data_IF_580870930646
#
_entry.id   IF_580870930646
#
_cell.length_a   1.000
_cell.length_b   1.000
_cell.length_c   1.000
_cell.angle_alpha   90.00
_cell.angle_beta   90.00
_cell.angle_gamma   90.00
#
_symmetry.space_group_name_H-M   'P 1'
#
loop_
_entity.id
_entity.type
_entity.pdbx_description
1 polymer ?
#
# COMPACT_ATOMS: atom_id res chain seq x y z
N UNK A 1 -36.24 16.43 7.81
CA UNK A 1 -34.78 16.47 8.54
C UNK A 1 -33.68 16.61 7.58
N UNK A 2 -33.15 17.88 7.89
CA UNK A 2 -32.31 18.70 6.95
C UNK A 2 -30.82 17.92 7.46
N UNK A 3 -30.31 17.34 6.02
CA UNK A 3 -29.25 16.67 5.93
C UNK A 3 -28.04 17.65 6.64
N UNK A 4 -27.01 17.54 7.85
CA UNK A 4 -25.97 18.46 8.06
C UNK A 4 -24.44 17.84 7.28
N UNK A 5 -23.98 19.08 6.69
CA UNK A 5 -22.75 18.68 6.03
C UNK A 5 -21.30 18.55 7.16
N UNK A 6 -20.60 17.84 7.08
CA UNK A 6 -19.36 18.38 7.81
C UNK A 6 -19.05 19.60 8.10
N UNK A 7 -18.53 19.96 9.31
CA UNK A 7 -18.13 21.17 9.30
C UNK A 7 -16.86 22.43 8.22
N UNK A 8 -16.34 21.35 7.70
CA UNK A 8 -15.50 21.92 6.39
C UNK A 8 -16.22 22.51 5.69
N UNK A 9 -17.21 21.99 5.12
CA UNK A 9 -17.86 22.23 3.98
C UNK A 9 -19.42 22.80 4.66
N UNK A 10 -19.82 22.71 5.73
CA UNK A 10 -20.78 23.40 6.22
C UNK A 10 -20.62 25.22 5.60
N UNK A 11 -20.25 25.69 5.25
CA UNK A 11 -20.47 27.22 4.92
C UNK A 11 -20.85 27.04 3.25
N UNK A 12 -20.40 25.94 2.73
CA UNK A 12 -20.81 25.69 1.22
C UNK A 12 -22.31 25.31 1.31
N UNK A 13 -22.77 24.02 1.99
CA UNK A 13 -23.82 23.97 2.25
C UNK A 13 -24.87 24.76 2.48
N UNK A 14 -24.81 25.86 3.38
CA UNK A 14 -25.72 26.69 3.70
C UNK A 14 -25.97 27.79 2.41
N UNK A 15 -24.72 27.67 1.86
CA UNK A 15 -24.93 28.88 0.80
C UNK A 15 -25.74 28.25 -0.26
N UNK A 16 -25.22 27.58 -0.60
CA UNK A 16 -26.33 26.29 -1.76
C UNK A 16 -27.40 26.43 -1.28
N UNK A 17 -28.27 26.18 0.10
CA UNK A 17 -29.24 25.88 0.29
C UNK A 17 -30.07 28.05 0.19
N UNK A 18 -29.51 28.57 0.88
CA UNK A 18 -29.82 29.91 0.62
C UNK A 18 -29.86 30.51 -1.19
N UNK A 19 -29.27 29.78 -1.95
CA UNK A 19 -29.20 30.05 -3.47
C UNK A 19 -30.60 29.37 -4.00
N UNK A 20 -30.75 28.20 -3.79
CA UNK A 20 -31.73 27.50 -4.13
C UNK A 20 -33.09 27.54 -3.75
N UNK A 21 -32.99 28.42 -2.11
CA UNK A 21 -34.54 28.84 -2.03
C UNK A 21 -34.68 30.62 -2.42
N UNK A 22 -33.67 31.12 -2.94
CA UNK A 22 -33.81 32.49 -3.33
C UNK A 22 -34.18 32.18 -4.79
N UNK A 23 -33.81 31.28 -5.51
CA UNK A 23 -33.94 31.46 -7.22
C UNK A 23 -35.22 30.18 -7.39
N UNK A 24 -35.38 29.50 -6.51
CA UNK A 24 -36.58 28.33 -6.56
C UNK A 24 -36.51 27.76 -7.61
N UNK A 25 -34.86 26.85 -7.56
CA UNK A 25 -34.13 25.70 -8.05
C UNK A 25 -34.41 24.89 -8.04
N UNK A 26 -35.03 24.14 -8.87
CA UNK A 26 -35.24 22.32 -9.10
C UNK A 26 -34.38 22.03 -9.12
N UNK A 27 -34.19 20.49 -8.10
CA UNK A 27 -33.07 19.54 -8.42
C UNK A 27 -33.82 18.67 -8.63
N UNK A 28 -32.92 17.80 -9.76
CA UNK A 28 -32.54 16.38 -10.35
C UNK A 28 -31.50 15.64 -10.20
N UNK A 29 -31.66 14.39 -10.32
CA UNK A 29 -30.83 13.41 -10.04
C UNK A 29 -30.53 12.53 -11.67
N UNK A 30 -29.07 13.01 -12.17
CA UNK A 30 -28.66 12.89 -13.03
C UNK A 30 -28.04 11.35 -13.54
N UNK A 31 -27.72 10.38 -13.78
CA UNK A 31 -26.82 9.37 -14.00
C UNK A 31 -25.87 9.73 -14.54
N UNK A 32 -24.35 9.65 -14.26
CA UNK A 32 -23.14 9.97 -14.20
C UNK A 32 -21.99 9.55 -15.38
N UNK A 33 -21.71 10.14 -16.19
CA UNK A 33 -20.76 9.07 -17.43
C UNK A 33 -21.92 8.86 -18.48
N UNK A 34 -22.92 9.27 -18.82
CA UNK A 34 -24.22 8.54 -19.57
C UNK A 34 -24.30 9.57 -21.03
N UNK A 35 -23.05 10.47 -21.27
CA UNK A 35 -23.20 10.84 -22.91
C UNK A 35 -24.35 12.32 -22.57
N UNK A 36 -24.46 12.44 -21.53
CA UNK A 36 -25.58 13.60 -21.14
C UNK A 36 -24.59 15.07 -21.45
N UNK A 37 -24.89 15.73 -22.44
CA UNK A 37 -23.71 16.87 -23.08
C UNK A 37 -23.36 17.57 -21.80
N UNK A 38 -24.12 18.45 -21.36
CA UNK A 38 -24.27 19.68 -19.96
C UNK A 38 -24.01 18.73 -18.77
N UNK A 39 -23.89 17.37 -18.32
CA UNK A 39 -23.72 16.92 -17.44
C UNK A 39 -21.60 16.67 -17.36
N UNK A 40 -21.27 15.80 -18.70
CA UNK A 40 -19.94 15.75 -18.99
C UNK A 40 -19.30 17.15 -19.12
N UNK A 41 -19.95 18.11 -19.83
CA UNK A 41 -19.01 19.48 -19.77
C UNK A 41 -19.14 19.71 -18.58
N UNK A 42 -19.84 19.50 -17.61
CA UNK A 42 -19.88 20.54 -16.10
C UNK A 42 -18.63 19.41 -15.59
N UNK A 43 -18.71 18.15 -16.05
CA UNK A 43 -17.30 17.21 -14.86
C UNK A 43 -16.11 17.33 -15.48
N UNK A 44 -16.10 17.58 -17.26
CA UNK A 44 -14.69 18.65 -17.52
C UNK A 44 -14.52 19.43 -17.05
N UNK A 45 -15.38 20.38 -16.74
CA UNK A 45 -14.74 21.98 -16.33
C UNK A 45 -14.99 21.84 -14.47
N UNK A 46 -15.42 20.93 -13.99
CA UNK A 46 -14.67 20.67 -12.38
C UNK A 46 -13.02 20.35 -12.37
N UNK A 47 -13.20 19.31 -13.67
CA UNK A 47 -11.69 18.36 -13.23
C UNK A 47 -10.74 19.46 -13.84
N UNK A 48 -10.72 20.20 -14.85
CA UNK A 48 -10.26 20.92 -15.53
C UNK A 48 -9.64 22.14 -14.05
N UNK A 49 -10.87 22.48 -13.50
CA UNK A 49 -10.86 23.75 -12.45
C UNK A 49 -9.77 23.40 -11.25
N UNK A 50 -9.97 21.65 -10.99
CA UNK A 50 -9.47 20.61 -9.78
C UNK A 50 -7.91 21.20 -10.24
N UNK A 51 -7.55 20.93 -11.14
CA UNK A 51 -6.28 20.94 -12.29
C UNK A 51 -5.60 21.98 -12.10
N UNK A 52 -6.17 23.28 -12.28
CA UNK A 52 -5.72 24.35 -12.90
C UNK A 52 -4.58 25.14 -11.59
N UNK A 53 -4.97 24.48 -10.42
CA UNK A 53 -3.80 24.88 -8.96
C UNK A 53 -4.39 26.34 -8.65
N UNK A 54 -5.45 27.39 -9.55
CA UNK A 54 -5.80 28.36 -8.99
C UNK A 54 -7.06 27.99 -7.53
N UNK A 55 -6.08 28.73 -6.29
CA UNK A 55 -6.83 28.78 -5.37
C UNK A 55 -7.23 29.84 -5.09
N UNK A 56 -8.89 30.52 -4.93
CA UNK A 56 -9.31 31.12 -4.39
C UNK A 56 -8.80 31.34 -2.89
N UNK A 57 -8.44 32.39 -2.80
CA UNK A 57 -7.57 33.19 -1.00
C UNK A 57 -8.68 32.85 -0.01
N UNK A 58 -9.61 32.11 0.20
CA UNK A 58 -11.43 32.10 0.75
C UNK A 58 -10.83 30.36 1.30
N UNK A 59 -12.32 30.13 1.85
CA UNK A 59 -12.06 28.88 2.84
C UNK A 59 -12.41 27.98 1.83
N UNK A 60 -12.70 27.74 0.59
CA UNK A 60 -12.01 27.03 -0.58
C UNK A 60 -11.01 26.56 -0.60
N UNK A 61 -9.91 27.47 0.11
CA UNK A 61 -8.36 26.70 -0.41
C UNK A 61 -7.74 25.92 0.60
N UNK A 62 -8.36 25.35 1.85
CA UNK A 62 -8.12 24.74 2.72
C UNK A 62 -8.58 23.05 2.38
N UNK A 63 -7.28 22.49 2.26
CA UNK A 63 -7.53 21.09 1.81
C UNK A 63 -7.91 20.35 2.83
N UNK A 64 -9.28 19.77 1.71
CA UNK A 64 -10.35 18.59 2.65
C UNK A 64 -9.38 17.61 3.95
N UNK A 65 -10.04 17.06 4.78
CA UNK A 65 -9.39 15.92 5.42
C UNK A 65 -9.25 14.43 4.78
N UNK A 66 -9.95 14.57 3.91
CA UNK A 66 -9.24 13.16 2.72
C UNK A 66 -8.26 13.78 2.11
N UNK A 67 -8.20 15.19 1.54
CA UNK A 67 -7.12 15.25 0.64
C UNK A 67 -5.78 15.18 1.88
N UNK A 68 -5.75 15.37 2.70
CA UNK A 68 -4.72 15.95 3.64
C UNK A 68 -4.27 14.16 3.84
N UNK A 69 -5.49 13.52 4.09
CA UNK A 69 -5.05 11.78 4.48
C UNK A 69 -4.34 11.51 3.15
N UNK A 70 -4.47 11.87 2.06
CA UNK A 70 -4.29 11.44 0.94
C UNK A 70 -3.13 11.91 0.74
N UNK A 71 -2.27 13.35 1.06
CA UNK A 71 -0.74 13.65 0.80
C UNK A 71 -0.36 12.65 1.85
N UNK A 72 -1.20 12.62 3.33
CA UNK A 72 -0.41 11.77 4.43
C UNK A 72 0.31 10.42 3.72
N UNK A 73 -0.70 9.36 3.26
CA UNK A 73 -0.47 8.18 2.72
C UNK A 73 0.64 7.98 1.69
N UNK A 74 0.49 9.00 1.01
CA UNK A 74 1.81 9.29 -0.18
C UNK A 74 2.76 9.58 0.08
N UNK A 75 3.32 10.58 0.95
CA UNK A 75 4.92 10.86 1.68
C UNK A 75 4.88 9.68 2.34
N UNK A 76 4.36 8.88 3.24
CA UNK A 76 4.46 7.74 4.15
C UNK A 76 5.15 6.71 3.54
N UNK A 77 4.43 6.60 1.98
CA UNK A 77 4.70 5.30 1.18
C UNK A 77 5.87 5.33 0.25
N UNK A 78 6.43 6.93 0.36
CA UNK A 78 7.42 7.81 -0.19
C UNK A 78 8.59 7.21 0.80
N UNK A 79 8.52 7.29 2.06
CA UNK A 79 9.04 7.70 3.04
C UNK A 79 9.49 5.74 3.24
N UNK A 80 8.62 5.33 3.19
CA UNK A 80 8.98 3.72 3.91
C UNK A 80 9.49 3.32 2.32
N UNK A 81 9.32 3.43 1.14
CA UNK A 81 10.21 2.88 -0.26
C UNK A 81 11.47 3.68 -0.35
N UNK A 82 11.99 4.54 -0.03
CA UNK A 82 13.63 5.24 0.98
C UNK A 82 13.99 4.87 1.82
N UNK A 83 13.28 3.91 2.97
CA UNK A 83 13.80 4.13 4.44
C UNK A 83 14.64 2.25 3.83
N UNK A 84 13.00 1.70 3.10
CA UNK A 84 13.83 0.18 2.38
C UNK A 84 14.92 0.01 1.48
N UNK A 85 15.24 1.23 0.75
CA UNK A 85 16.18 1.24 0.04
C UNK A 85 17.55 0.80 0.55
N UNK A 86 17.85 2.12 1.62
CA UNK A 86 19.20 2.42 2.90
C UNK A 86 18.83 1.57 3.54
N UNK A 87 17.75 1.27 4.19
CA UNK A 87 18.72 -0.44 4.96
C UNK A 87 18.95 -1.21 4.17
N UNK A 88 18.52 -1.65 2.92
CA UNK A 88 18.43 -2.83 1.98
C UNK A 88 19.95 -2.94 1.67
N UNK A 89 20.42 -1.94 1.59
CA UNK A 89 22.15 -1.89 1.73
C UNK A 89 22.75 -2.46 2.55
N UNK A 90 22.70 -2.32 3.62
CA UNK A 90 23.44 -2.62 5.01
C UNK A 90 23.09 -4.52 5.41
N UNK A 91 22.02 -5.02 4.52
CA UNK A 91 21.77 -6.53 4.53
C UNK A 91 22.84 -7.25 3.82
N UNK A 92 22.81 -8.45 4.59
CA UNK A 92 24.08 -9.35 4.42
C UNK A 92 23.62 -10.11 2.47
N UNK A 93 24.57 -10.55 2.33
CA UNK A 93 24.98 -10.96 0.90
C UNK A 93 23.67 -12.05 0.63
N UNK A 94 23.75 -12.76 1.21
CA UNK A 94 22.72 -13.92 1.47
C UNK A 94 21.69 -13.48 1.55
N UNK A 95 20.81 -12.45 2.01
CA UNK A 95 19.96 -12.19 2.11
C UNK A 95 19.31 -11.57 0.94
N UNK A 96 20.38 -10.46 0.46
CA UNK A 96 20.39 -9.81 -0.27
C UNK A 96 19.49 -10.48 -2.25
N UNK A 97 19.93 -11.77 -2.25
CA UNK A 97 19.59 -12.42 -2.81
C UNK A 97 18.49 -13.33 -3.38
N UNK A 98 17.40 -13.00 -2.12
CA UNK A 98 16.22 -13.09 -2.30
C UNK A 98 15.56 -11.71 -2.73
N UNK A 99 15.94 -10.72 -3.33
CA UNK A 99 15.02 -9.48 -3.78
C UNK A 99 14.00 -9.46 -3.17
N UNK A 100 14.30 -9.47 -1.79
CA UNK A 100 12.50 -9.33 -1.37
C UNK A 100 12.43 -7.61 -1.27
N UNK A 101 11.24 -7.28 -1.35
CA UNK A 101 10.48 -5.78 -0.89
C UNK A 101 10.03 -6.10 0.31
N UNK A 102 9.93 -4.92 0.48
CA UNK A 102 9.08 -4.36 1.94
C UNK A 102 8.10 -3.97 1.15
N UNK A 103 7.23 -4.76 2.30
CA UNK A 103 5.66 -4.26 2.11
C UNK A 103 4.92 -4.68 3.73
N UNK A 104 3.98 -3.39 3.92
CA UNK A 104 3.33 -3.44 5.34
C UNK A 104 2.45 -4.65 5.03
N UNK A 105 1.63 -4.63 4.00
CA UNK A 105 0.66 -6.13 3.74
C UNK A 105 1.28 -7.33 4.20
N UNK A 106 0.22 -8.09 4.81
CA UNK A 106 0.86 -9.63 4.43
C UNK A 106 1.23 -10.19 3.40
N UNK A 107 2.68 -10.65 3.82
CA UNK A 107 2.71 -11.73 2.26
C UNK A 107 2.17 -12.85 2.22
N UNK A 108 1.83 -12.75 0.75
CA UNK A 108 1.18 -14.62 0.50
C UNK A 108 1.33 -15.62 1.03
N UNK A 109 3.23 -15.71 1.09
CA UNK A 109 3.75 -17.04 1.94
C UNK A 109 3.60 -16.84 2.99
N UNK A 110 2.65 -16.66 4.26
CA UNK A 110 2.31 -16.21 5.29
C UNK A 110 1.00 -17.52 5.45
N UNK A 111 0.52 -17.68 4.64
CA UNK A 111 -0.63 -18.57 4.18
C UNK A 111 -0.10 -20.09 3.29
N UNK A 112 1.33 -20.06 3.51
CA UNK A 112 1.68 -21.72 3.30
C UNK A 112 0.81 -22.32 4.33
N UNK A 113 0.98 -24.05 3.98
CA UNK A 113 1.15 -24.66 5.06
C UNK A 113 1.85 -24.69 6.01
N UNK A 114 2.05 -24.71 7.45
CA UNK A 114 2.81 -25.05 8.33
C UNK A 114 4.63 -25.50 8.24
N UNK A 115 4.57 -26.33 7.64
CA UNK A 115 5.66 -26.77 6.64
C UNK A 115 6.28 -26.91 6.08
N UNK A 116 5.62 -26.09 4.58
CA UNK A 116 6.32 -25.40 3.76
C UNK A 116 6.87 -24.19 4.27
N UNK A 117 6.03 -23.48 4.74
CA UNK A 117 6.45 -22.14 5.27
C UNK A 117 7.71 -22.00 6.29
N UNK A 118 8.03 -23.05 7.43
CA UNK A 118 8.92 -23.19 8.11
C UNK A 118 9.90 -23.80 6.92
N UNK A 119 9.68 -24.72 6.13
CA UNK A 119 11.31 -24.41 5.43
C UNK A 119 11.63 -23.52 4.45
N UNK A 120 10.94 -22.87 3.80
CA UNK A 120 10.70 -21.58 3.39
C UNK A 120 11.77 -20.21 4.28
N UNK A 121 11.34 -20.57 5.13
CA UNK A 121 12.02 -19.42 6.35
C UNK A 121 13.16 -19.90 6.22
N UNK A 122 13.66 -21.63 7.07
CA UNK A 122 14.87 -22.32 7.03
C UNK A 122 15.73 -21.34 5.92
N UNK A 123 15.22 -21.97 4.40
CA UNK A 123 15.87 -21.51 3.36
C UNK A 123 16.39 -19.96 3.02
N UNK A 124 15.66 -18.84 3.20
CA UNK A 124 15.80 -17.54 3.74
C UNK A 124 16.70 -17.39 4.77
N UNK A 125 16.37 -18.14 5.96
CA UNK A 125 17.64 -17.27 6.77
C UNK A 125 18.54 -18.36 7.23
N UNK A 126 18.85 -19.37 5.86
CA UNK A 126 20.13 -20.65 6.08
C UNK A 126 20.11 -20.76 7.82
N UNK A 127 19.04 -21.19 8.30
CA UNK A 127 18.84 -22.00 9.65
C UNK A 127 17.61 -23.04 9.69
N UNK A 128 18.53 -23.96 10.18
CA UNK A 128 17.58 -25.39 10.03
C UNK A 128 18.79 -26.71 9.95
N UNK A 129 18.00 -27.14 9.50
CA UNK A 129 19.16 -28.85 8.86
C UNK A 129 19.98 -28.76 7.79
N UNK A 130 20.86 -27.70 7.68
CA UNK A 130 21.82 -27.49 6.81
C UNK A 130 23.40 -27.72 7.29
N UNK A 131 24.29 -28.41 6.18
CA UNK A 131 25.47 -28.64 6.67
C UNK A 131 26.24 -26.89 6.99
N UNK A 132 25.97 -25.77 6.59
CA UNK A 132 26.23 -24.84 6.65
C UNK A 132 26.15 -24.29 8.28
N UNK A 133 25.09 -24.85 8.37
CA UNK A 133 24.54 -24.21 9.95
C UNK A 133 25.25 -25.09 11.04
N UNK A 134 24.90 -26.48 11.06
CA UNK A 134 25.81 -27.65 11.41
C UNK A 134 27.45 -26.90 12.30
N UNK A 135 28.27 -27.10 10.92
CA UNK A 135 29.49 -26.43 10.78
C UNK A 135 29.63 -25.48 11.66
N UNK A 136 29.07 -24.40 11.52
CA UNK A 136 29.31 -23.01 11.89
C UNK A 136 29.50 -23.01 13.57
N UNK A 137 28.01 -23.85 14.15
CA UNK A 137 28.15 -23.89 15.44
C UNK A 137 28.65 -24.99 15.53
N UNK A 138 29.11 -25.93 15.24
CA UNK A 138 30.43 -27.29 16.04
C UNK A 138 29.36 -28.31 16.31
N UNK A 139 28.18 -28.32 15.47
CA UNK A 139 27.16 -29.86 15.69
C UNK A 139 28.07 -30.74 14.98
N UNK A 140 28.66 -31.86 15.97
CA UNK A 140 29.36 -32.73 15.57
C UNK A 140 28.34 -34.03 15.38
N UNK A 141 27.58 -34.39 15.46
CA UNK A 141 26.82 -35.16 15.64
C UNK A 141 25.39 -35.43 14.59
N UNK A 142 25.63 -34.43 13.64
CA UNK A 142 24.75 -33.89 12.93
C UNK A 142 24.83 -34.34 11.46
N UNK A 143 23.92 -35.23 10.52
CA UNK A 143 23.78 -36.00 9.44
C UNK A 143 23.79 -34.19 8.20
N UNK A 144 25.02 -34.77 7.75
CA UNK A 144 25.70 -32.93 6.97
C UNK A 144 25.08 -33.29 5.19
N UNK A 145 24.63 -34.75 5.32
CA UNK A 145 24.23 -34.74 3.68
C UNK A 145 22.90 -35.65 3.45
N UNK A 146 22.50 -35.74 2.51
CA UNK A 146 20.85 -36.20 2.27
C UNK A 146 20.70 -37.61 1.98
N UNK A 147 19.71 -38.20 1.96
CA UNK A 147 19.69 -39.27 1.12
C UNK A 147 19.98 -39.71 -0.25
N UNK A 148 19.98 -38.26 -0.61
CA UNK A 148 20.36 -38.36 -2.16
C UNK A 148 21.92 -38.07 -2.73
N UNK A 149 22.98 -38.33 -1.29
CA UNK A 149 24.19 -38.25 -1.49
C UNK A 149 24.84 -36.69 -1.28
N UNK A 150 23.76 -35.52 -1.32
CA UNK A 150 24.46 -34.43 -1.76
C UNK A 150 24.16 -33.47 -0.84
N UNK A 151 25.28 -32.74 -0.24
CA UNK A 151 25.18 -31.86 0.92
C UNK A 151 23.69 -30.82 0.95
N UNK A 152 23.16 -30.95 2.59
CA UNK A 152 22.14 -30.55 2.99
C UNK A 152 22.25 -28.86 2.89
N UNK A 153 21.97 -28.17 1.84
CA UNK A 153 22.16 -26.53 1.29
C UNK A 153 20.60 -26.16 1.10
N UNK A 154 20.27 -24.77 1.42
CA UNK A 154 19.39 -24.10 1.38
C UNK A 154 18.71 -24.41 0.56
N UNK A 155 19.21 -24.23 -0.92
CA UNK A 155 19.25 -24.37 -2.41
C UNK A 155 18.64 -25.74 -3.15
N UNK A 156 19.15 -26.93 -2.38
CA UNK A 156 18.69 -28.04 -2.43
C UNK A 156 18.06 -29.12 -1.89
N UNK A 157 16.34 -28.90 -1.32
CA UNK A 157 15.72 -29.47 -1.05
C UNK A 157 15.76 -30.51 -1.18
N UNK A 158 16.25 -31.58 -0.98
CA UNK A 158 16.66 -33.28 -1.21
C UNK A 158 15.50 -33.53 -0.32
N UNK A 159 14.27 -33.96 -0.82
CA UNK A 159 13.33 -34.21 0.60
C UNK A 159 14.16 -35.20 1.17
N UNK A 160 13.77 -35.06 2.68
CA UNK A 160 13.55 -36.12 3.52
C UNK A 160 12.33 -36.64 3.50
#
# INVERSE_FOLDING_TARGET
MRANAPNTSQWAFLECHTLIDRYKVGIIWSPGHMGIEGNEMADELADAGANEGQMDNDRSAKPTINGIGTTARALANLTTSDWWIRSYTGLSASYRKWELGYAIAEPSELRLPRTSLHRLLAARTAHGDFAQYHRRFGHSDAELNCLCGYEKNPWAFCIL
#
